data_IF_535193099218
#
_entry.id   IF_535193099218
#
_cell.length_a   1.000
_cell.length_b   1.000
_cell.length_c   1.000
_cell.angle_alpha   90.00
_cell.angle_beta   90.00
_cell.angle_gamma   90.00
#
_symmetry.space_group_name_H-M   'P 1'
#
loop_
_entity.id
_entity.type
_entity.pdbx_description
1 polymer ?
#
# COMPACT_ATOMS: atom_id res chain seq x y z
N UNK A 1 -10.40 -14.35 -24.97
CA UNK A 1 -10.55 -12.61 -24.94
C UNK A 1 -11.61 -12.33 -26.03
N UNK A 2 -12.89 -12.30 -24.93
CA UNK A 2 -14.17 -11.67 -25.75
C UNK A 2 -14.56 -10.49 -25.43
N UNK A 3 -14.79 -9.61 -26.25
CA UNK A 3 -15.42 -8.13 -26.41
C UNK A 3 -16.73 -8.17 -26.02
N UNK A 4 -17.83 -8.00 -25.28
CA UNK A 4 -19.33 -7.59 -25.04
C UNK A 4 -19.26 -5.73 -25.66
N UNK A 5 -19.75 -5.36 -26.92
CA UNK A 5 -19.70 -4.03 -26.94
C UNK A 5 -21.32 -3.84 -26.69
N UNK A 6 -21.77 -3.28 -25.58
CA UNK A 6 -23.23 -2.52 -25.52
C UNK A 6 -23.47 -1.04 -25.85
N UNK A 7 -23.70 -0.99 -27.01
CA UNK A 7 -24.12 0.09 -28.01
C UNK A 7 -23.03 1.16 -28.19
N UNK A 8 -23.48 2.31 -28.71
CA UNK A 8 -22.60 3.72 -29.42
C UNK A 8 -22.84 4.67 -27.91
N UNK A 9 -21.09 4.92 -27.64
CA UNK A 9 -20.81 5.97 -26.68
C UNK A 9 -21.04 4.88 -25.21
N UNK A 10 -20.22 4.22 -24.85
CA UNK A 10 -18.85 4.46 -23.97
C UNK A 10 -18.34 2.84 -24.14
N UNK A 11 -16.96 2.73 -24.36
CA UNK A 11 -16.06 1.84 -24.10
C UNK A 11 -15.62 2.40 -22.79
N UNK A 12 -16.30 1.58 -21.98
CA UNK A 12 -15.42 2.18 -20.36
C UNK A 12 -14.47 0.84 -20.70
N UNK A 13 -13.16 0.44 -20.68
CA UNK A 13 -12.85 0.12 -20.17
C UNK A 13 -13.33 0.28 -18.95
N UNK A 14 -13.19 -0.62 -18.33
CA UNK A 14 -12.65 -0.67 -15.88
C UNK A 14 -11.58 -1.06 -16.59
N UNK A 15 -10.51 -0.01 -17.09
CA UNK A 15 -9.41 -0.04 -16.22
C UNK A 15 -9.06 -0.75 -14.95
N UNK A 16 -9.51 -1.50 -14.75
CA UNK A 16 -9.24 -1.87 -13.18
C UNK A 16 -7.54 -0.87 -12.65
N UNK A 17 -7.79 0.07 -11.87
CA UNK A 17 -6.96 0.88 -11.34
C UNK A 17 -5.99 -0.11 -11.10
N UNK A 18 -4.49 0.44 -11.67
CA UNK A 18 -3.24 -0.79 -11.22
C UNK A 18 -3.12 -0.23 -9.78
N UNK A 19 -2.59 -1.39 -9.45
CA UNK A 19 -2.66 -0.99 -7.76
C UNK A 19 -1.25 -0.01 -7.47
N UNK A 20 -0.53 0.39 -8.00
CA UNK A 20 0.19 1.70 -8.51
C UNK A 20 -0.34 2.96 -8.60
N UNK A 21 -1.72 3.08 -8.87
CA UNK A 21 -2.71 4.35 -9.46
C UNK A 21 -3.27 4.41 -8.26
N UNK A 22 -3.09 3.44 -7.09
CA UNK A 22 -3.60 3.88 -5.88
C UNK A 22 -3.57 4.41 -4.75
N UNK A 23 -3.96 5.98 -4.39
CA UNK A 23 -3.28 6.74 -3.04
C UNK A 23 -3.50 5.48 -1.73
N UNK A 24 -2.20 5.98 -1.07
CA UNK A 24 -1.75 5.28 0.56
C UNK A 24 -3.62 4.98 1.38
N UNK A 25 -4.05 5.93 1.13
CA UNK A 25 -6.03 6.33 1.90
C UNK A 25 -6.49 5.23 1.14
N UNK A 26 -6.34 5.36 -0.59
CA UNK A 26 -7.22 3.85 -0.92
C UNK A 26 -6.83 2.99 -0.75
N UNK A 27 -5.33 2.13 -1.01
CA UNK A 27 -4.74 1.02 -0.61
C UNK A 27 -5.05 0.58 0.88
N UNK A 28 -5.23 1.74 1.71
CA UNK A 28 -5.15 0.92 3.32
C UNK A 28 -7.02 1.09 3.72
N UNK A 29 -7.43 1.44 2.96
CA UNK A 29 -9.11 1.59 2.94
C UNK A 29 -9.15 0.38 2.28
N UNK A 30 -8.73 -0.54 1.72
CA UNK A 30 -9.13 -2.13 1.61
C UNK A 30 -8.94 -2.80 2.46
N UNK A 31 -7.92 -2.37 3.64
CA UNK A 31 -8.18 -3.45 4.80
C UNK A 31 -9.21 -3.20 5.73
N UNK A 32 -9.64 -4.07 6.33
CA UNK A 32 -10.11 -4.44 7.32
C UNK A 32 -9.68 -3.25 8.51
N UNK A 33 -10.43 -2.65 9.49
CA UNK A 33 -9.59 -1.75 11.11
C UNK A 33 -8.82 -2.94 11.96
N UNK A 34 -9.12 -3.99 11.63
CA UNK A 34 -8.29 -5.13 12.08
C UNK A 34 -7.10 -5.61 11.32
N UNK A 35 -7.17 -5.62 10.60
CA UNK A 35 -5.88 -6.16 9.54
C UNK A 35 -4.88 -4.67 9.27
N UNK A 36 -5.68 -3.87 9.39
CA UNK A 36 -4.85 -2.36 9.60
C UNK A 36 -4.00 -2.51 10.83
N UNK A 37 -4.50 -2.44 12.12
CA UNK A 37 -4.27 -2.48 13.37
C UNK A 37 -2.83 -3.61 13.27
N UNK A 38 -3.15 -5.03 12.94
CA UNK A 38 -2.14 -5.91 12.75
C UNK A 38 -1.20 -5.80 11.98
N UNK A 39 -1.10 -5.24 11.03
CA UNK A 39 0.04 -4.87 10.13
C UNK A 39 0.82 -3.41 10.80
N UNK A 40 0.52 -2.47 11.38
CA UNK A 40 1.13 -1.70 11.77
C UNK A 40 1.65 -2.24 13.48
N UNK A 41 0.88 -2.67 13.84
CA UNK A 41 1.66 -4.00 15.12
C UNK A 41 2.61 -4.39 14.12
N UNK A 42 2.88 -5.07 13.45
CA UNK A 42 3.67 -6.21 13.07
C UNK A 42 4.88 -5.36 12.42
N UNK A 43 4.29 -4.11 11.67
CA UNK A 43 5.53 -3.32 11.00
C UNK A 43 6.16 -2.89 12.72
N UNK A 44 5.46 -2.60 13.76
CA UNK A 44 6.16 -1.84 14.67
C UNK A 44 7.19 -2.31 15.43
N UNK A 45 6.17 -4.42 15.92
CA UNK A 45 7.26 -5.41 16.36
C UNK A 45 9.24 -5.71 15.21
N UNK A 46 8.18 -5.63 14.45
CA UNK A 46 9.13 -6.15 13.51
C UNK A 46 10.83 -5.31 13.27
N UNK A 47 10.35 -3.96 12.95
CA UNK A 47 11.59 -2.89 13.06
C UNK A 47 12.16 -2.63 13.99
N UNK A 48 11.42 -2.46 15.25
CA UNK A 48 11.97 -2.11 16.54
C UNK A 48 12.90 -2.87 17.22
N UNK A 49 12.97 -4.19 17.14
CA UNK A 49 14.28 -4.95 17.67
C UNK A 49 15.57 -4.40 16.85
N UNK A 50 15.41 -4.34 15.06
CA UNK A 50 16.77 -3.51 14.51
C UNK A 50 17.19 -2.18 14.47
N UNK A 51 16.73 -1.44 15.31
CA UNK A 51 16.83 -0.30 15.33
C UNK A 51 15.90 0.80 13.72
N UNK A 52 14.77 0.28 13.43
CA UNK A 52 14.91 1.13 12.07
C UNK A 52 13.27 1.73 12.24
N UNK A 53 12.56 1.02 13.58
CA UNK A 53 11.75 1.82 13.71
C UNK A 53 12.13 3.50 13.82
N UNK A 54 12.30 3.98 12.96
CA UNK A 54 12.60 5.78 12.79
C UNK A 54 11.75 6.09 11.58
N UNK A 55 11.60 6.82 11.83
CA UNK A 55 11.11 8.31 10.63
C UNK A 55 11.48 8.03 9.02
N UNK A 56 12.97 8.27 9.15
CA UNK A 56 13.91 8.03 7.76
C UNK A 56 13.66 6.51 6.73
N UNK A 57 13.63 5.40 7.97
CA UNK A 57 13.91 3.80 7.26
C UNK A 57 12.77 3.63 7.07
N UNK A 58 11.61 3.67 7.68
CA UNK A 58 10.39 3.95 7.43
C UNK A 58 10.06 3.95 5.92
N UNK A 59 10.60 5.43 5.55
CA UNK A 59 10.01 5.91 4.09
C UNK A 59 11.17 5.17 3.50
N UNK A 60 12.72 4.64 3.56
CA UNK A 60 13.16 4.13 2.59
C UNK A 60 12.73 2.94 2.87
N UNK A 61 12.02 2.49 3.46
CA UNK A 61 11.74 0.58 3.09
C UNK A 61 10.50 0.99 2.56
N UNK A 62 9.84 1.86 2.36
CA UNK A 62 8.51 2.17 1.84
C UNK A 62 8.58 2.53 0.22
N UNK A 63 9.39 3.05 -0.09
CA UNK A 63 10.21 3.54 -1.27
C UNK A 63 10.78 2.34 -1.78
N UNK A 64 11.42 1.31 -1.11
CA UNK A 64 12.02 -0.03 -2.31
C UNK A 64 10.16 -0.91 -2.21
N UNK A 65 9.56 -1.21 -0.97
CA UNK A 65 8.40 -2.01 -1.62
C UNK A 65 7.62 -1.46 -2.36
N UNK A 66 7.19 -0.15 -2.88
CA UNK A 66 7.17 0.97 -3.97
C UNK A 66 7.64 0.18 -5.48
N UNK A 67 9.07 0.35 -5.37
CA UNK A 67 9.33 -0.03 -6.31
C UNK A 67 9.29 -1.25 -6.99
N UNK A 68 9.32 -2.44 -5.45
CA UNK A 68 9.23 -3.66 -5.76
C UNK A 68 8.05 -4.44 -6.66
N UNK A 69 7.07 -3.76 -6.05
CA UNK A 69 5.58 -4.10 -6.81
C UNK A 69 5.38 -3.68 -7.72
N UNK A 70 5.96 -2.78 -8.84
CA UNK A 70 6.12 -2.95 -10.08
C UNK A 70 6.77 -4.08 -10.76
N UNK A 71 7.22 -5.19 -10.22
CA UNK A 71 7.96 -6.29 -10.45
C UNK A 71 7.22 -7.24 -10.32
N UNK A 72 5.65 -7.39 -9.45
CA UNK A 72 4.67 -8.44 -9.37
C UNK A 72 3.94 -8.30 -10.09
N UNK A 73 3.46 -9.79 -9.75
CA UNK A 73 1.62 -10.04 -10.36
C UNK A 73 0.66 -8.78 -9.10
N UNK A 74 -0.22 -8.42 -9.78
CA UNK A 74 -1.48 -7.18 -9.35
C UNK A 74 -1.78 -7.87 -7.53
N UNK A 75 -1.73 -9.12 -7.28
CA UNK A 75 -2.21 -9.15 -6.00
C UNK A 75 -0.64 -9.22 -5.19
N UNK A 76 0.12 -9.42 -5.51
CA UNK A 76 1.49 -9.61 -4.40
C UNK A 76 1.84 -8.13 -4.66
N UNK A 77 1.57 -7.00 -5.86
CA UNK A 77 1.78 -5.72 -5.78
C UNK A 77 0.89 -4.43 -4.96
N UNK A 78 -0.48 -5.51 -4.74
CA UNK A 78 -1.21 -4.34 -3.79
C UNK A 78 -0.66 -4.67 -2.92
N UNK A 79 -0.14 -5.94 -1.90
CA UNK A 79 0.57 -6.33 -0.52
C UNK A 79 1.06 -5.67 -0.56
N UNK A 80 2.24 -4.61 -1.35
CA UNK A 80 3.35 -4.68 -1.31
C UNK A 80 3.33 -2.87 -0.90
N UNK A 81 2.27 -2.07 -1.74
CA UNK A 81 1.63 -0.96 -1.82
C UNK A 81 1.48 -0.88 -0.50
N UNK A 82 0.30 -1.72 -0.11
CA UNK A 82 -0.67 -1.74 0.77
C UNK A 82 0.11 -1.44 2.78
N UNK A 83 1.64 -2.20 2.64
CA UNK A 83 2.87 -2.06 3.23
C UNK A 83 3.47 -1.15 3.63
N UNK A 84 3.59 -0.83 1.94
CA UNK A 84 4.50 0.60 2.19
C UNK A 84 3.77 1.68 2.61
N UNK A 85 2.17 2.08 2.27
CA UNK A 85 1.60 2.73 2.48
C UNK A 85 1.27 3.01 4.16
N UNK A 86 1.24 1.92 4.57
CA UNK A 86 1.14 1.58 6.31
C UNK A 86 2.40 1.98 7.18
N UNK A 87 3.91 1.96 6.78
CA UNK A 87 5.20 2.66 6.52
C UNK A 87 4.78 3.99 6.79
N UNK A 88 4.46 4.82 5.27
CA UNK A 88 4.86 5.99 5.66
C UNK A 88 3.58 6.62 6.42
N UNK A 89 2.33 6.30 6.47
CA UNK A 89 1.63 6.68 7.83
C UNK A 89 1.99 6.64 8.88
N UNK A 90 2.67 5.36 9.71
CA UNK A 90 3.72 5.40 10.74
C UNK A 90 4.37 6.09 11.15
N UNK A 91 5.51 6.56 9.84
CA UNK A 91 6.30 7.94 9.69
C UNK A 91 6.00 8.74 10.21
N UNK A 92 4.28 9.73 9.26
CA UNK A 92 4.32 10.25 10.05
C UNK A 92 3.37 10.15 10.57
N UNK A 93 2.87 9.49 11.25
CA UNK A 93 2.31 9.46 13.21
C UNK A 93 3.63 9.94 13.89
N UNK A 94 4.69 8.92 13.77
CA UNK A 94 5.88 9.13 14.58
C UNK A 94 6.47 10.61 14.65
N UNK A 95 6.54 11.09 13.16
CA UNK A 95 6.81 12.34 13.81
C UNK A 95 5.91 13.89 14.22
N UNK A 96 4.69 13.15 13.87
CA UNK A 96 3.56 14.02 14.85
C UNK A 96 3.80 13.96 16.07
N UNK A 97 4.20 12.65 16.62
CA UNK A 97 4.15 12.59 18.30
C UNK A 97 2.95 12.09 18.04
N UNK A 98 1.87 11.30 18.00
CA UNK A 98 0.81 10.24 17.52
C UNK A 98 1.01 8.98 17.82
N UNK A 99 1.42 8.38 18.89
CA UNK A 99 1.65 6.85 19.18
C UNK A 99 0.14 6.31 19.78
#
# INVERSE_FOLDING_TARGET
MDRGCAGPATCYVQDMDSPEDLTDEELLGMLTPRQLAELDRTIGETFADGGVDRVEALYALAQVYSMRAAQRDETSALALLQLAAAMRRRAEQMAAGIQ
#
